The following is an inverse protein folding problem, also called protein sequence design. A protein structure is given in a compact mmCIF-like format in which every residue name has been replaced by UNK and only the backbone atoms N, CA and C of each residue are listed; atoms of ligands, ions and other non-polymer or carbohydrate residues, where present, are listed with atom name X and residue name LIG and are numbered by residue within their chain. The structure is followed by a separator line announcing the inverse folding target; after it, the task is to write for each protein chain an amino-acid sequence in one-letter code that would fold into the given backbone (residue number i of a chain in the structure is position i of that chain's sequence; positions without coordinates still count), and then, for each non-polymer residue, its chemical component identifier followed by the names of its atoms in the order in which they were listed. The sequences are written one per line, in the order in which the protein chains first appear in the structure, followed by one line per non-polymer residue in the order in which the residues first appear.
data_IF_750798139125
#
_entry.id   IF_750798139125
#
_cell.length_a   1.000
_cell.length_b   1.000
_cell.length_c   1.000
_cell.angle_alpha   90.00
_cell.angle_beta   90.00
_cell.angle_gamma   90.00
#
_symmetry.space_group_name_H-M   'P 1'
#
loop_
_entity.id
_entity.type
_entity.pdbx_description
1 polymer ?
#
# COMPACT_ATOMS: atom_id res chain seq x y z
N UNK A 1 3.33 -9.70 24.56
CA UNK A 1 4.48 -9.33 24.67
C UNK A 1 5.38 -9.80 23.94
N UNK A 2 5.73 -11.43 24.69
CA UNK A 2 7.09 -11.95 24.04
C UNK A 2 6.60 -12.34 22.98
N UNK A 3 5.33 -13.25 23.16
CA UNK A 3 4.51 -14.63 21.77
C UNK A 3 4.86 -13.09 20.66
N UNK A 4 4.37 -11.81 21.02
CA UNK A 4 4.26 -11.05 19.52
C UNK A 4 5.91 -10.62 19.35
N UNK A 5 7.47 -10.56 20.13
CA UNK A 5 8.26 -10.17 19.64
C UNK A 5 8.42 -11.98 18.64
N UNK A 6 8.09 -12.58 18.99
CA UNK A 6 8.46 -14.20 18.63
C UNK A 6 8.05 -14.52 17.47
N UNK A 7 6.93 -14.24 17.32
CA UNK A 7 5.82 -14.18 16.39
C UNK A 7 6.54 -13.30 14.67
N UNK A 8 6.93 -11.94 14.88
CA UNK A 8 7.25 -11.16 14.18
C UNK A 8 8.68 -11.42 13.88
N UNK A 9 9.41 -11.98 14.67
CA UNK A 9 11.02 -12.43 14.19
C UNK A 9 10.78 -13.76 13.22
N UNK A 10 9.88 -14.57 13.79
CA UNK A 10 9.82 -16.05 12.89
C UNK A 10 9.35 -15.45 11.25
N UNK A 11 8.62 -14.48 11.42
CA UNK A 11 7.65 -14.32 9.95
C UNK A 11 8.74 -13.22 9.02
N UNK A 12 9.59 -12.94 9.66
CA UNK A 12 10.45 -11.72 9.39
C UNK A 12 11.81 -11.84 8.81
N UNK A 13 11.92 -13.53 9.51
CA UNK A 13 13.36 -14.61 8.96
C UNK A 13 12.52 -15.51 7.74
N UNK A 14 11.70 -15.84 7.93
CA UNK A 14 10.88 -16.71 6.38
C UNK A 14 10.79 -15.60 5.71
N UNK A 15 10.09 -14.58 5.28
CA UNK A 15 10.52 -13.58 4.53
C UNK A 15 12.03 -13.23 3.99
N UNK A 16 13.11 -13.37 4.91
CA UNK A 16 14.20 -13.15 4.68
C UNK A 16 14.59 -14.29 3.66
N UNK A 17 14.54 -15.31 4.24
CA UNK A 17 14.74 -16.72 3.23
C UNK A 17 14.75 -17.01 1.90
N UNK A 18 13.20 -16.70 2.22
CA UNK A 18 12.42 -16.41 0.38
C UNK A 18 12.81 -15.39 -0.27
N UNK A 19 13.14 -14.11 0.03
CA UNK A 19 13.71 -13.21 -0.84
C UNK A 19 15.15 -13.41 -1.04
N UNK A 20 16.24 -14.22 -0.40
CA UNK A 20 17.05 -14.92 -0.54
C UNK A 20 17.49 -16.15 -1.69
N UNK A 21 16.64 -16.88 -1.66
CA UNK A 21 16.60 -17.98 -2.35
C UNK A 21 16.26 -17.92 -3.58
N UNK A 22 16.00 -16.90 -4.00
CA UNK A 22 16.03 -16.69 -6.06
C UNK A 22 15.02 -17.53 -6.51
N UNK A 23 14.32 -18.26 -5.96
CA UNK A 23 13.42 -19.56 -6.54
C UNK A 23 12.43 -18.60 -7.22
N UNK A 24 12.63 -17.72 -8.41
CA UNK A 24 11.43 -16.81 -9.25
C UNK A 24 11.02 -17.50 -10.74
N UNK A 25 9.89 -18.52 -9.62
CA UNK A 25 9.41 -18.98 -11.47
C UNK A 25 8.32 -17.84 -11.94
N UNK A 26 8.17 -18.33 -13.00
CA UNK A 26 7.26 -17.21 -13.86
C UNK A 26 5.74 -17.32 -12.68
N UNK A 27 5.03 -17.85 -12.59
CA UNK A 27 4.16 -17.54 -11.51
C UNK A 27 4.77 -17.01 -10.31
N UNK A 28 5.38 -17.32 -9.42
CA UNK A 28 6.00 -16.54 -8.58
C UNK A 28 5.96 -15.17 -8.85
N UNK A 29 6.83 -14.80 -9.88
CA UNK A 29 6.87 -13.09 -10.32
C UNK A 29 5.21 -12.82 -10.29
N UNK A 30 4.32 -13.92 -11.09
CA UNK A 30 3.01 -12.71 -11.48
C UNK A 30 2.14 -12.89 -9.66
N UNK A 31 2.76 -13.92 -8.82
CA UNK A 31 1.62 -13.59 -7.02
C UNK A 31 2.16 -12.64 -6.85
N UNK A 32 3.71 -12.30 -6.84
CA UNK A 32 4.42 -11.26 -6.28
C UNK A 32 3.52 -10.04 -5.68
N UNK A 33 3.02 -9.42 -6.92
CA UNK A 33 2.18 -7.92 -7.27
C UNK A 33 0.59 -8.12 -6.01
N UNK A 34 0.24 -10.06 -6.45
CA UNK A 34 -0.70 -10.07 -5.51
C UNK A 34 -0.92 -10.24 -4.29
N UNK A 35 0.78 -10.95 -4.09
CA UNK A 35 0.89 -11.08 -2.98
C UNK A 35 0.93 -9.88 -1.77
N UNK A 36 1.76 -8.62 -2.60
CA UNK A 36 2.16 -7.45 -1.46
C UNK A 36 0.65 -6.92 -1.44
N UNK A 37 -0.47 -6.52 -2.37
CA UNK A 37 -2.02 -5.94 -2.21
C UNK A 37 -2.28 -6.34 -0.75
N UNK A 38 -2.44 -7.92 -1.51
CA UNK A 38 -3.12 -8.61 -0.18
C UNK A 38 -2.77 -8.30 0.90
N UNK A 39 -1.32 -8.79 0.88
CA UNK A 39 -1.26 -8.04 2.73
C UNK A 39 -1.61 -6.89 3.03
N UNK A 40 -1.13 -5.79 2.65
CA UNK A 40 -1.78 -4.62 2.93
C UNK A 40 -2.81 -4.27 3.27
N UNK A 41 -4.09 -5.04 1.98
CA UNK A 41 -4.92 -4.93 2.81
C UNK A 41 -5.51 -5.44 3.84
N UNK A 42 -5.20 -7.03 4.01
CA UNK A 42 -5.16 -7.69 5.41
C UNK A 42 -4.47 -7.10 6.43
N UNK A 43 -3.96 -6.48 6.55
CA UNK A 43 -2.65 -5.53 8.24
C UNK A 43 -4.31 -4.43 8.14
N UNK A 44 -4.21 -3.39 6.79
CA UNK A 44 -5.04 -3.02 7.57
C UNK A 44 -6.70 -3.20 8.13
N UNK A 45 -7.17 -4.61 7.75
CA UNK A 45 -7.99 -4.88 8.45
C UNK A 45 -8.11 -5.36 9.77
N UNK A 46 -6.86 -6.34 9.69
CA UNK A 46 -6.65 -6.26 11.51
C UNK A 46 -6.15 -5.49 12.25
N UNK A 47 -5.85 -4.29 11.77
CA UNK A 47 -5.71 -2.83 12.45
C UNK A 47 -6.96 -2.20 12.51
N UNK A 48 -8.12 -2.11 11.77
CA UNK A 48 -9.49 -1.59 12.29
C UNK A 48 -10.03 -2.66 13.29
N UNK A 49 -9.65 -4.04 13.11
CA UNK A 49 -10.18 -5.08 14.31
C UNK A 49 -9.77 -4.43 15.40
N UNK A 50 -8.27 -4.40 15.47
CA UNK A 50 -7.35 -3.55 16.66
C UNK A 50 -7.92 -2.16 17.40
N UNK A 51 -9.38 -1.68 16.57
CA UNK A 51 -9.15 -0.36 17.08
C UNK A 51 -8.08 1.04 17.17
N UNK A 52 -6.91 0.72 15.91
CA UNK A 52 -5.73 1.29 15.97
C UNK A 52 -5.32 1.85 14.55
N UNK A 53 -7.05 1.96 13.75
CA UNK A 53 -6.73 2.47 12.72
C UNK A 53 -8.49 2.91 12.04
N UNK A 54 -8.90 3.68 11.62
CA UNK A 54 -10.19 4.03 11.25
C UNK A 54 -10.38 3.26 9.58
N UNK A 55 -11.71 3.17 10.34
CA UNK A 55 -12.21 2.48 8.94
C UNK A 55 -12.66 3.34 7.61
N UNK A 56 -12.73 4.23 7.80
CA UNK A 56 -12.61 5.30 6.71
C UNK A 56 -11.25 5.23 6.16
N UNK A 57 -10.17 5.48 6.97
CA UNK A 57 -8.89 5.42 6.36
C UNK A 57 -8.58 4.27 5.75
N UNK A 58 -8.56 2.66 6.31
CA UNK A 58 -8.50 1.60 5.68
C UNK A 58 -9.55 1.49 4.31
N UNK A 59 -10.57 1.91 4.35
CA UNK A 59 -11.62 2.30 3.00
C UNK A 59 -10.83 2.59 1.41
N UNK A 60 -10.01 4.03 2.29
CA UNK A 60 -9.60 5.25 1.37
C UNK A 60 -8.58 4.38 0.75
N UNK A 61 -7.47 4.04 1.43
CA UNK A 61 -6.64 3.13 1.57
C UNK A 61 -6.58 1.86 -0.13
N UNK A 62 -7.57 0.51 0.68
CA UNK A 62 -7.69 -0.33 -0.07
C UNK A 62 -8.48 -0.29 -1.40
N UNK A 63 -9.49 1.04 -1.57
CA UNK A 63 -10.42 1.06 -2.31
C UNK A 63 -9.30 1.80 -3.77
N UNK A 64 -8.23 2.34 -3.21
CA UNK A 64 -7.31 3.28 -4.23
C UNK A 64 -6.52 2.16 -4.54
N UNK A 65 -6.04 1.26 -3.84
CA UNK A 65 -5.14 0.06 -4.39
C UNK A 65 -5.78 -0.56 -5.73
N UNK A 66 -7.53 -0.64 -5.33
CA UNK A 66 -8.04 -1.40 -6.39
C UNK A 66 -8.08 -0.39 -7.67
N UNK A 67 -9.21 0.82 -7.44
CA UNK A 67 -8.93 1.60 -8.39
C UNK A 67 -7.81 1.85 -9.80
N UNK A 68 -6.71 2.30 -9.17
CA UNK A 68 -4.84 2.35 -9.55
C UNK A 68 -4.97 1.27 -9.99
N UNK A 69 -5.22 -0.12 -9.92
CA UNK A 69 -4.66 -1.51 -10.44
C UNK A 69 -5.82 -1.42 -11.81
N UNK A 70 -7.41 -1.00 -11.29
CA UNK A 70 -8.14 -1.32 -12.62
C UNK A 70 -7.62 -0.59 -13.66
N UNK A 71 -7.69 1.08 -13.15
CA UNK A 71 -7.52 2.35 -14.34
C UNK A 71 -6.25 1.59 -15.05
N UNK A 72 -4.79 1.62 -14.21
CA UNK A 72 -3.60 0.79 -14.98
C UNK A 72 -3.68 -0.22 -15.76
N UNK A 73 -4.43 -1.30 -15.73
CA UNK A 73 -4.50 -2.19 -16.70
C UNK A 73 -5.41 -1.85 -17.40
N UNK A 74 -6.70 -0.62 -17.97
CA UNK A 74 -7.22 -0.49 -18.72
C UNK A 74 -6.48 0.16 -19.12
N UNK A 75 -5.88 1.24 -18.90
CA UNK A 75 -4.76 2.14 -19.75
C UNK A 75 -3.51 1.21 -20.42
N UNK A 76 -3.20 0.24 -19.80
CA UNK A 76 -2.10 -1.12 -20.87
C UNK A 76 -3.11 -1.15 -21.81
N UNK A 77 -3.97 -2.17 -21.73
CA UNK A 77 -5.51 -2.25 -22.77
C UNK A 77 -4.96 -1.45 -24.23
N UNK A 78 -5.50 -0.22 -24.17
CA UNK A 78 -5.59 0.84 -24.66
C UNK A 78 -4.09 1.44 -25.29
N UNK A 79 -2.94 0.93 -24.98
CA UNK A 79 -1.57 1.12 -25.85
C UNK A 79 -1.16 2.58 -24.66
N UNK A 80 -1.68 3.38 -24.16
CA UNK A 80 -1.17 4.52 -23.29
C UNK A 80 -0.34 4.26 -22.16
N UNK A 81 0.30 2.99 -22.01
CA UNK A 81 0.37 2.81 -20.45
C UNK A 81 2.21 3.84 -20.23
N UNK A 82 2.42 4.32 -21.20
CA UNK A 82 3.54 5.14 -20.77
C UNK A 82 3.35 6.37 -20.39
N UNK A 83 2.06 7.35 -20.54
CA UNK A 83 1.94 8.87 -20.10
C UNK A 83 1.60 8.64 -18.81
N UNK A 84 1.21 7.97 -17.63
CA UNK A 84 1.20 8.45 -16.34
C UNK A 84 2.16 8.21 -15.55
N UNK A 85 3.37 9.15 -15.77
CA UNK A 85 4.26 9.19 -14.72
C UNK A 85 4.00 9.24 -13.30
N UNK A 86 4.80 8.31 -12.71
CA UNK A 86 4.64 7.99 -11.22
C UNK A 86 4.59 9.54 -10.62
N UNK A 87 3.91 10.14 -10.60
CA UNK A 87 4.01 11.46 -9.50
C UNK A 87 4.97 11.13 -8.37
N UNK A 88 5.60 11.77 -8.10
CA UNK A 88 6.34 11.76 -6.68
C UNK A 88 5.42 11.69 -5.13
N UNK A 89 3.96 11.87 -5.25
CA UNK A 89 3.19 11.74 -4.24
C UNK A 89 2.66 10.26 -3.85
N UNK A 90 2.68 10.19 -5.33
CA UNK A 90 2.43 8.14 -5.21
C UNK A 90 3.86 7.21 -4.35
N UNK A 91 5.28 8.17 -4.75
CA UNK A 91 6.13 7.32 -3.76
C UNK A 91 6.06 7.48 -2.21
N UNK A 92 5.63 9.20 -2.00
CA UNK A 92 5.59 9.16 -0.58
C UNK A 92 4.40 8.66 0.29
N UNK A 93 3.38 8.78 -0.19
CA UNK A 93 2.10 7.49 0.01
C UNK A 93 2.55 6.40 0.54
N UNK A 94 3.28 5.81 -0.32
CA UNK A 94 3.73 4.02 -0.26
C UNK A 94 4.82 4.08 1.12
N UNK A 95 6.00 5.21 0.81
CA UNK A 95 6.41 5.09 2.31
C UNK A 95 5.78 5.72 3.52
N UNK A 96 5.01 6.22 3.40
CA UNK A 96 4.21 7.00 4.64
C UNK A 96 3.40 5.56 5.12
N UNK A 97 2.70 4.94 4.60
CA UNK A 97 1.66 3.41 4.40
C UNK A 97 2.69 2.14 4.76
N UNK A 98 4.08 1.96 4.15
CA UNK A 98 4.88 1.24 4.96
C UNK A 98 5.53 0.73 5.98
N UNK A 99 5.68 2.45 6.92
CA UNK A 99 6.06 2.65 7.86
C UNK A 99 4.68 2.77 8.99
N UNK A 100 3.78 3.09 9.00
CA UNK A 100 2.64 3.38 9.32
C UNK A 100 2.30 1.97 9.64
N UNK A 101 2.23 0.71 9.07
CA UNK A 101 1.29 -0.68 9.14
C UNK A 101 2.12 -1.22 10.15
N UNK A 102 3.55 -0.78 10.46
CA UNK A 102 4.66 -1.70 11.22
C UNK A 102 4.02 -1.36 12.36
N UNK A 103 4.05 -0.06 12.58
CA UNK A 103 4.25 1.00 13.71
C UNK A 103 2.78 1.13 14.58
N UNK A 104 1.69 0.69 13.53
CA UNK A 104 0.66 0.20 14.50
C UNK A 104 0.14 -1.34 14.86
N UNK A 105 0.42 -2.11 13.62
CA UNK A 105 0.88 -3.49 14.62
C UNK A 105 1.61 -3.94 15.58
N UNK A 106 2.63 -3.03 15.86
CA UNK A 106 3.52 -2.88 17.24
C UNK A 106 3.00 -2.45 18.55
N UNK A 107 2.55 -1.29 18.09
CA UNK A 107 1.69 -0.25 19.17
C UNK A 107 1.95 -0.09 20.45
N UNK A 108 4.06 0.26 20.54
CA UNK A 108 4.43 0.55 21.62
C UNK A 108 5.58 1.54 21.72
N UNK A 109 6.83 1.51 22.66
CA UNK A 109 7.61 2.42 22.53
C UNK A 109 9.17 1.75 22.07
N UNK A 110 9.32 2.48 20.63
CA UNK A 110 10.38 2.37 20.27
C UNK A 110 11.88 2.84 21.00
N UNK A 111 12.73 2.39 21.45
CA UNK A 111 13.79 3.11 22.04
C UNK A 111 13.84 3.79 23.76
N UNK A 112 12.30 3.46 23.79
CA UNK A 112 11.68 4.29 25.38
C UNK A 112 11.03 5.30 24.90
N UNK A 113 11.58 5.97 23.57
CA UNK A 113 11.24 7.49 22.99
C UNK A 113 10.23 7.93 22.44
N UNK A 114 9.60 6.80 21.22
CA UNK A 114 9.09 7.03 20.25
C UNK A 114 7.94 5.81 20.24
N UNK A 115 6.99 6.63 20.48
CA UNK A 115 5.63 5.75 20.50
C UNK A 115 5.09 5.66 19.15
N UNK A 116 4.99 4.54 18.37
CA UNK A 116 4.97 3.92 17.39
C UNK A 116 2.98 3.85 17.44
N UNK A 117 2.33 4.09 18.11
CA UNK A 117 0.99 3.97 18.54
C UNK A 117 0.77 5.31 17.63
N UNK A 118 1.50 6.92 18.31
CA UNK A 118 1.01 7.99 17.88
C UNK A 118 1.41 8.47 16.88
N UNK A 119 2.61 7.79 15.96
CA UNK A 119 3.25 8.17 14.77
C UNK A 119 2.83 7.31 13.55
N UNK A 120 2.50 6.31 13.98
CA UNK A 120 1.77 5.13 13.30
C UNK A 120 0.28 6.07 12.54
N UNK A 121 -0.47 6.13 13.82
CA UNK A 121 -1.48 7.13 13.47
C UNK A 121 -1.64 8.30 12.41
N UNK A 122 -0.83 8.96 12.59
CA UNK A 122 0.08 10.46 11.80
C UNK A 122 0.14 9.72 10.61
N UNK A 123 1.48 8.74 10.62
CA UNK A 123 1.45 8.09 9.50
C UNK A 123 0.54 7.94 8.01
N UNK A 124 -0.47 7.20 9.05
CA UNK A 124 -1.22 6.45 8.28
C UNK A 124 -2.93 7.28 7.65
N UNK A 125 -2.35 8.49 8.46
CA UNK A 125 -3.99 9.43 7.96
C UNK A 125 -3.14 10.50 6.99
N UNK A 126 -1.39 10.69 7.05
CA UNK A 126 -0.99 11.09 5.86
C UNK A 126 -1.02 10.90 4.57
N UNK A 127 -1.06 9.10 4.82
CA UNK A 127 -0.82 8.38 3.60
C UNK A 127 -2.50 8.30 2.82
N UNK A 128 -3.25 8.31 3.94
CA UNK A 128 -4.79 8.65 3.44
C UNK A 128 -5.07 9.86 2.19
N UNK A 129 -4.30 10.76 3.24
CA UNK A 129 -4.84 12.13 2.41
C UNK A 129 -4.05 12.24 0.92
N UNK A 130 -2.75 11.92 1.01
CA UNK A 130 -1.59 11.75 -0.09
C UNK A 130 -2.14 11.24 -1.19
N UNK A 131 -3.42 9.77 -0.86
CA UNK A 131 -3.68 8.74 -1.63
C UNK A 131 -5.03 9.39 -2.15
N UNK A 132 -6.05 9.96 -1.34
CA UNK A 132 -6.75 11.03 -2.45
C UNK A 132 -6.34 11.93 -3.21
N UNK A 133 -5.34 12.88 -2.79
CA UNK A 133 -4.91 13.61 -3.48
C UNK A 133 -4.55 12.94 -4.78
N UNK A 134 -3.17 12.11 -4.74
CA UNK A 134 -2.57 10.97 -5.59
C UNK A 134 -3.80 10.53 -6.88
N UNK A 135 -5.08 10.29 -6.42
CA UNK A 135 -5.86 9.72 -7.17
C UNK A 135 -6.90 11.05 -7.55
N UNK A 136 -7.11 11.81 -7.29
CA UNK A 136 -7.88 12.66 -8.45
C UNK A 136 -6.37 13.59 -9.11
N UNK A 137 -5.03 13.51 -9.18
CA UNK A 137 -4.10 13.96 -9.69
C UNK A 137 -4.17 13.10 -11.06
N UNK A 138 -4.13 11.85 -10.55
CA UNK A 138 -4.22 10.95 -11.65
C UNK A 138 -5.64 10.55 -12.52
N UNK A 139 -6.40 10.43 -12.08
CA UNK A 139 -7.80 10.80 -13.29
C UNK A 139 -8.21 12.42 -13.92
N UNK A 140 -7.36 12.96 -13.28
CA UNK A 140 -7.09 14.08 -14.35
C UNK A 140 -6.34 14.12 -15.59
N UNK A 141 -5.06 13.61 -15.23
CA UNK A 141 -4.25 12.80 -16.29
C UNK A 141 -4.77 11.89 -17.27
N UNK A 142 -5.59 10.78 -16.62
CA UNK A 142 -6.45 9.92 -17.14
C UNK A 142 -7.18 10.58 -18.34
N UNK A 143 -8.00 11.79 -18.03
CA UNK A 143 -9.37 12.25 -18.39
C UNK A 143 -9.28 12.59 -19.77
N UNK A 144 -8.25 13.62 -20.14
CA UNK A 144 -7.78 13.87 -21.45
C UNK A 144 -7.68 12.59 -22.45
N UNK A 145 -6.81 11.29 -22.37
CA UNK A 145 -6.56 10.21 -22.98
C UNK A 145 -7.85 9.34 -23.32
N UNK A 146 -8.72 9.43 -22.45
CA UNK A 146 -10.28 9.21 -22.36
C UNK A 146 -10.81 9.63 -23.23
N UNK A 147 -11.04 10.95 -23.37
CA UNK A 147 -12.11 11.70 -24.22
C UNK A 147 -11.58 11.63 -25.52
N UNK A 148 -10.40 11.88 -25.63
CA UNK A 148 -9.75 11.59 -27.23
C UNK A 148 -10.25 10.52 -27.64
N UNK A 149 -9.96 9.29 -26.94
CA UNK A 149 -10.24 7.97 -27.81
C UNK A 149 -11.65 7.39 -27.79
N UNK A 150 -13.16 8.22 -26.88
CA UNK A 150 -14.34 7.77 -26.81
C UNK A 150 -14.87 8.68 -27.81
N UNK A 151 -14.40 9.60 -28.53
CA UNK A 151 -14.81 10.35 -29.81
C UNK A 151 -14.79 9.88 -31.07
N UNK A 152 -14.09 9.11 -30.99
CA UNK A 152 -13.85 7.85 -32.20
C UNK A 152 -14.77 6.47 -32.25
#
# INVERSE_FOLDING_TARGET
TVMFIVFAATDWLDGYLARKLNQTSAFGAFLDPVADKFLVCASLLVLVHLQRTDVFVALIIIGREIAISALREWMAHLGAGKSVAVHMLGKLKTTAQMVAIPFLLYDGRVFGMIDTGVWGQVLIWVAAVLTVWSMVYYLQKALPEIRARVTH
#
